data_IF_736559527753
#
_entry.id   IF_736559527753
#
_cell.length_a   1.000
_cell.length_b   1.000
_cell.length_c   1.000
_cell.angle_alpha   90.00
_cell.angle_beta   90.00
_cell.angle_gamma   90.00
#
_symmetry.space_group_name_H-M   'P 1'
#
loop_
_entity.id
_entity.type
_entity.pdbx_description
1 polymer ?
#
# COMPACT_ATOMS: atom_id res chain seq x y z
N UNK A 1 -0.98 -25.40 -9.07
CA UNK A 1 -0.98 -23.68 -9.16
C UNK A 1 -1.91 -23.03 -10.03
N UNK A 2 -3.45 -22.60 -9.83
CA UNK A 2 -4.48 -22.18 -10.62
C UNK A 2 -3.78 -20.77 -10.84
N UNK A 3 -3.51 -20.73 -12.06
CA UNK A 3 -3.67 -18.51 -12.29
C UNK A 3 -4.68 -18.14 -13.16
N UNK A 4 -4.91 -17.34 -11.61
CA UNK A 4 -6.39 -17.03 -11.46
C UNK A 4 -6.22 -15.79 -13.10
N UNK A 5 -6.27 -16.11 -13.76
CA UNK A 5 -6.64 -15.01 -15.36
C UNK A 5 -7.96 -14.26 -15.09
N UNK A 6 -7.99 -13.56 -14.05
CA UNK A 6 -9.21 -12.45 -13.92
C UNK A 6 -8.92 -11.37 -15.01
N UNK A 7 -9.06 -11.43 -16.24
CA UNK A 7 -9.37 -10.61 -17.41
C UNK A 7 -10.54 -9.71 -17.33
N UNK A 8 -10.44 -8.23 -16.98
CA UNK A 8 -11.49 -7.65 -17.40
C UNK A 8 -12.55 -7.61 -18.53
N UNK A 9 -13.56 -8.34 -18.22
CA UNK A 9 -14.48 -9.09 -19.92
C UNK A 9 -14.89 -7.61 -20.74
N UNK A 10 -14.80 -6.69 -20.30
CA UNK A 10 -15.38 -5.30 -21.09
C UNK A 10 -13.71 -4.46 -21.39
N UNK A 11 -12.61 -5.26 -21.64
CA UNK A 11 -11.44 -4.51 -21.83
C UNK A 11 -10.97 -5.64 -23.21
N UNK A 12 -10.20 -5.41 -24.31
CA UNK A 12 -9.48 -5.91 -25.26
C UNK A 12 -7.83 -6.56 -24.46
N UNK A 13 -7.16 -7.29 -25.05
CA UNK A 13 -5.69 -7.44 -24.51
C UNK A 13 -5.00 -6.24 -24.57
N UNK A 14 -4.87 -5.66 -25.20
CA UNK A 14 -4.18 -4.35 -25.37
C UNK A 14 -4.87 -3.29 -24.02
N UNK A 15 -5.62 -3.39 -24.56
CA UNK A 15 -6.61 -2.14 -23.14
C UNK A 15 -6.19 -2.69 -21.87
N UNK A 16 -6.20 -4.29 -21.40
CA UNK A 16 -6.10 -4.54 -20.21
C UNK A 16 -4.58 -4.40 -20.02
N UNK A 17 -3.84 -4.50 -20.82
CA UNK A 17 -2.17 -3.85 -20.83
C UNK A 17 -1.92 -3.00 -20.15
N UNK A 18 -2.58 -1.81 -20.99
CA UNK A 18 -2.56 -0.64 -20.51
C UNK A 18 -3.17 -0.02 -19.38
N UNK A 19 -4.47 -0.59 -18.98
CA UNK A 19 -4.95 -0.74 -17.74
C UNK A 19 -4.22 -1.18 -16.59
N UNK A 20 -3.71 -2.31 -16.51
CA UNK A 20 -2.76 -3.05 -15.88
C UNK A 20 -1.55 -1.84 -15.49
N UNK A 21 -0.75 -1.15 -16.79
CA UNK A 21 0.30 0.49 -16.31
C UNK A 21 -0.25 1.09 -15.37
N UNK A 22 -1.23 1.40 -15.68
CA UNK A 22 -2.26 2.69 -14.60
C UNK A 22 -2.16 1.97 -13.54
N UNK A 23 -2.51 0.65 -13.17
CA UNK A 23 -2.48 0.18 -11.69
C UNK A 23 -1.33 0.44 -11.43
N UNK A 24 -0.47 -0.29 -12.51
CA UNK A 24 1.14 0.10 -11.10
C UNK A 24 1.51 0.75 -11.12
N UNK A 25 1.35 2.01 -11.73
CA UNK A 25 1.45 3.38 -11.19
C UNK A 25 0.70 4.19 -10.24
N UNK A 26 -0.84 3.21 -10.04
CA UNK A 26 -1.24 4.41 -8.79
C UNK A 26 -1.59 3.21 -7.21
N UNK A 27 -1.43 2.07 -7.68
CA UNK A 27 -1.58 0.85 -6.52
C UNK A 27 0.14 1.63 -5.44
N UNK A 28 1.21 2.11 -5.51
CA UNK A 28 2.02 2.17 -4.56
C UNK A 28 1.48 3.12 -3.89
N UNK A 29 0.49 4.58 -4.91
CA UNK A 29 0.42 5.74 -4.30
C UNK A 29 -1.32 5.41 -3.30
N UNK A 30 -1.32 4.43 -2.92
CA UNK A 30 -2.58 4.34 -2.04
C UNK A 30 -3.65 4.15 -3.05
N UNK A 31 -3.40 3.61 -4.33
CA UNK A 31 -4.70 3.30 -5.35
C UNK A 31 -4.90 4.42 -5.99
N UNK A 32 -4.83 5.60 -5.75
CA UNK A 32 -4.74 6.99 -5.86
C UNK A 32 -3.61 8.10 -6.51
N UNK A 33 -3.89 8.78 -7.31
CA UNK A 33 -2.94 9.88 -7.82
C UNK A 33 -3.21 11.01 -8.78
N UNK A 34 -2.12 11.86 -8.91
CA UNK A 34 -2.24 13.50 -9.79
C UNK A 34 -1.64 12.82 -10.93
N UNK A 35 -2.69 12.04 -12.14
CA UNK A 35 -2.16 12.06 -13.60
C UNK A 35 -2.90 12.90 -14.56
N UNK A 36 -1.96 13.42 -15.44
CA UNK A 36 -2.10 14.45 -16.47
C UNK A 36 -2.50 13.35 -17.75
N UNK A 37 -2.97 13.72 -18.81
CA UNK A 37 -2.97 12.80 -19.97
C UNK A 37 -1.82 12.76 -20.65
N UNK A 38 -1.21 13.84 -20.79
CA UNK A 38 0.32 13.88 -21.34
C UNK A 38 0.58 12.57 -20.04
N UNK A 39 0.88 13.11 -18.85
CA UNK A 39 1.66 12.15 -18.59
C UNK A 39 0.66 10.38 -18.43
N UNK A 40 0.01 10.11 -18.54
CA UNK A 40 -0.68 8.66 -18.67
C UNK A 40 -0.08 8.40 -20.08
N UNK A 41 -0.06 9.44 -21.32
CA UNK A 41 0.77 9.11 -22.60
C UNK A 41 2.30 8.58 -21.88
N UNK A 42 2.86 9.66 -21.30
CA UNK A 42 4.46 8.99 -20.94
C UNK A 42 5.07 7.93 -20.16
N UNK A 43 4.00 7.36 -19.63
CA UNK A 43 3.49 6.28 -18.90
C UNK A 43 3.50 4.86 -19.87
N UNK A 44 2.41 5.69 -20.70
CA UNK A 44 3.12 3.99 -21.32
C UNK A 44 3.48 4.52 -22.46
N UNK A 45 4.31 5.14 -22.93
CA UNK A 45 5.01 5.18 -23.54
C UNK A 45 6.40 4.34 -23.22
N UNK A 46 6.55 4.34 -22.10
CA UNK A 46 7.64 3.77 -21.29
C UNK A 46 7.64 2.41 -21.17
N UNK A 47 6.38 1.67 -21.53
CA UNK A 47 6.25 0.38 -21.30
C UNK A 47 5.61 -0.31 -22.63
N UNK A 48 5.79 0.39 -23.72
CA UNK A 48 5.21 0.42 -25.16
C UNK A 48 6.09 1.41 -26.07
N UNK A 49 6.34 0.46 -27.44
CA UNK A 49 7.12 0.98 -28.74
C UNK A 49 5.88 1.65 -29.28
N UNK A 50 5.13 2.00 -29.41
CA UNK A 50 3.74 2.55 -29.78
C UNK A 50 3.84 4.39 -29.45
N UNK A 51 3.61 4.57 -30.98
CA UNK A 51 3.43 6.49 -30.75
C UNK A 51 2.54 6.54 -30.23
N UNK A 52 1.81 7.10 -28.81
CA UNK A 52 0.96 7.68 -27.94
C UNK A 52 0.83 8.82 -27.66
N UNK A 53 -0.11 9.72 -28.50
CA UNK A 53 -0.17 10.85 -28.43
C UNK A 53 -1.80 10.98 -26.70
N UNK A 54 -1.35 12.58 -26.83
CA UNK A 54 -2.50 12.64 -25.60
C UNK A 54 -3.80 12.59 -26.15
N UNK A 55 -4.22 12.71 -26.80
CA UNK A 55 -5.70 12.02 -27.64
C UNK A 55 -6.05 10.39 -27.00
N UNK A 56 -4.88 9.75 -27.41
CA UNK A 56 -5.45 8.50 -27.48
C UNK A 56 -5.03 7.97 -25.82
N UNK A 57 -4.54 8.73 -24.81
CA UNK A 57 -4.75 8.69 -23.48
C UNK A 57 -5.52 9.08 -23.04
N UNK A 58 -6.24 10.44 -23.74
CA UNK A 58 -7.80 10.63 -22.67
C UNK A 58 -8.93 9.84 -23.29
N UNK A 59 -9.06 9.00 -24.57
CA UNK A 59 -9.51 8.12 -24.60
C UNK A 59 -9.78 7.31 -23.84
N UNK A 60 -8.50 6.50 -23.83
CA UNK A 60 -8.04 5.64 -22.82
C UNK A 60 -8.89 5.58 -21.38
N UNK A 61 -8.32 6.42 -20.81
CA UNK A 61 -9.20 7.21 -19.27
C UNK A 61 -10.35 7.17 -18.96
N UNK A 62 -10.90 7.88 -20.18
CA UNK A 62 -12.16 7.76 -20.92
C UNK A 62 -13.17 6.89 -20.81
N UNK A 63 -12.40 5.57 -21.14
CA UNK A 63 -13.18 4.45 -21.36
C UNK A 63 -12.80 3.62 -20.02
N UNK A 64 -12.17 3.72 -19.39
CA UNK A 64 -11.36 3.06 -18.10
C UNK A 64 -13.05 3.40 -17.00
N UNK A 65 -12.85 5.15 -17.32
CA UNK A 65 -13.72 5.41 -15.87
C UNK A 65 -15.24 5.23 -16.66
N UNK A 66 -15.59 5.14 -17.74
CA UNK A 66 -16.64 4.36 -18.74
C UNK A 66 -17.24 3.10 -17.86
N UNK A 67 -16.21 2.26 -18.00
CA UNK A 67 -16.23 0.82 -17.37
C UNK A 67 -16.07 0.67 -16.30
N UNK A 68 -16.15 1.81 -14.97
CA UNK A 68 -16.01 1.82 -13.67
C UNK A 68 -14.89 1.08 -13.41
N UNK A 69 -13.84 1.24 -13.68
CA UNK A 69 -12.34 0.48 -13.41
C UNK A 69 -11.88 1.85 -12.81
N UNK A 70 -11.82 2.94 -12.90
CA UNK A 70 -11.11 4.19 -12.20
C UNK A 70 -12.67 5.24 -12.26
N UNK A 71 -12.29 6.38 -11.14
CA UNK A 71 -12.51 7.21 -11.24
C UNK A 71 -11.65 8.81 -11.28
N UNK A 72 -11.76 9.87 -12.13
CA UNK A 72 -11.22 10.90 -12.62
C UNK A 72 -12.22 11.99 -11.85
N UNK A 73 -11.44 12.79 -10.75
CA UNK A 73 -11.78 13.93 -9.95
C UNK A 73 -10.90 14.52 -10.59
N UNK A 74 -11.53 15.92 -11.30
CA UNK A 74 -11.36 16.96 -11.83
C UNK A 74 -10.35 17.69 -10.92
N UNK A 75 -9.07 18.27 -10.53
CA UNK A 75 -8.34 19.64 -9.75
C UNK A 75 -8.70 20.38 -10.24
N UNK A 76 -9.37 22.00 -10.16
CA UNK A 76 -9.16 23.39 -10.29
C UNK A 76 -8.86 24.32 -9.41
N UNK A 77 -7.96 25.29 -9.16
CA UNK A 77 -7.70 26.35 -8.28
C UNK A 77 -8.85 27.36 -8.44
N UNK A 78 -9.68 27.42 -7.65
CA UNK A 78 -10.43 28.92 -7.54
C UNK A 78 -10.03 30.12 -8.19
N UNK A 79 -10.85 30.43 -8.71
CA UNK A 79 -10.60 32.12 -9.46
C UNK A 79 -9.84 33.02 -8.63
N UNK A 80 -9.13 33.77 -8.54
CA UNK A 80 -8.56 35.24 -7.88
C UNK A 80 -8.31 35.65 -8.76
N UNK A 81 -9.41 36.80 -8.40
CA UNK A 81 -8.95 38.19 -8.65
C UNK A 81 -9.40 37.83 -10.45
N UNK A 82 -10.17 37.96 -11.09
CA UNK A 82 -10.48 38.24 -12.56
C UNK A 82 -9.18 36.84 -13.48
N UNK A 83 -8.02 36.07 -12.77
CA UNK A 83 -7.73 35.19 -13.53
C UNK A 83 -8.55 33.84 -13.73
N UNK A 84 -8.81 33.22 -14.80
CA UNK A 84 -9.01 31.54 -14.93
C UNK A 84 -8.11 31.26 -14.23
N UNK A 85 -8.87 29.78 -13.37
CA UNK A 85 -7.67 29.45 -12.44
C UNK A 85 -7.09 28.51 -13.62
N UNK A 86 -5.86 27.74 -12.66
CA UNK A 86 -5.13 27.03 -13.13
C UNK A 86 -5.87 25.66 -13.28
N UNK A 87 -5.44 24.76 -14.65
CA UNK A 87 -6.11 23.66 -14.72
C UNK A 87 -4.57 22.46 -14.09
N UNK A 88 -5.27 22.02 -13.16
CA UNK A 88 -4.32 21.20 -12.65
C UNK A 88 -4.40 19.41 -12.60
N UNK A 89 -3.04 18.68 -12.73
CA UNK A 89 -3.79 17.54 -13.26
C UNK A 89 -4.63 16.95 -12.67
N UNK A 90 -5.69 16.05 -13.23
CA UNK A 90 -6.90 15.29 -11.96
C UNK A 90 -6.28 14.07 -11.14
N UNK A 91 -6.74 14.07 -10.41
CA UNK A 91 -6.83 12.80 -9.55
C UNK A 91 -7.26 11.92 -10.30
N UNK A 92 -6.87 10.57 -10.19
CA UNK A 92 -7.64 9.19 -10.90
C UNK A 92 -7.28 8.11 -9.41
N UNK A 93 -8.67 7.97 -9.54
CA UNK A 93 -8.81 6.91 -8.31
C UNK A 93 -9.29 5.59 -9.23
N UNK A 94 -7.85 4.34 -8.40
CA UNK A 94 -8.42 3.21 -9.17
C UNK A 94 -9.91 2.31 -8.46
N UNK A 95 -10.81 1.82 -9.17
CA UNK A 95 -11.64 1.25 -8.15
C UNK A 95 -11.88 -0.05 -8.39
N UNK A 96 -11.08 -0.90 -9.81
CA UNK A 96 -11.32 -1.99 -9.27
C UNK A 96 -9.86 -2.59 -9.79
N UNK A 97 -9.03 -3.68 -9.50
CA UNK A 97 -8.18 -4.39 -9.91
C UNK A 97 -7.70 -5.66 -10.17
N UNK A 98 -7.99 -6.07 -11.63
CA UNK A 98 -7.88 -7.62 -11.84
C UNK A 98 -6.52 -7.85 -11.44
N UNK A 99 -6.19 -9.22 -10.24
CA UNK A 99 -4.95 -9.22 -10.64
C UNK A 99 -4.39 -10.78 -10.78
N UNK A 100 -3.73 -10.61 -11.80
CA UNK A 100 -2.82 -11.98 -12.52
C UNK A 100 -1.77 -12.11 -11.91
N UNK A 101 -1.54 -13.26 -11.46
CA UNK A 101 -0.76 -14.07 -10.45
C UNK A 101 -0.85 -15.05 -9.56
N UNK A 102 0.04 -15.34 -8.79
CA UNK A 102 0.27 -16.69 -7.59
C UNK A 102 -0.71 -15.42 -6.69
N UNK A 103 -1.68 -15.96 -6.28
CA UNK A 103 -2.73 -15.47 -4.75
C UNK A 103 -1.19 -15.30 -3.61
N UNK A 104 -1.08 -14.66 -3.38
CA UNK A 104 0.24 -15.16 -1.48
C UNK A 104 -0.57 -15.17 -0.51
N UNK A 105 -0.10 -16.54 -0.49
CA UNK A 105 -0.47 -17.59 0.61
C UNK A 105 0.35 -17.35 1.86
N UNK A 106 -0.40 -16.58 2.92
CA UNK A 106 0.59 -16.57 4.16
C UNK A 106 0.76 -14.81 4.01
N UNK A 107 2.24 -14.64 4.24
CA UNK A 107 2.87 -13.19 4.59
C UNK A 107 2.46 -12.84 2.69
N UNK A 108 1.65 -11.30 2.81
CA UNK A 108 2.21 -10.44 1.56
C UNK A 108 3.43 -9.61 1.38
N UNK A 109 4.42 -9.90 0.18
CA UNK A 109 5.72 -9.08 0.17
C UNK A 109 5.16 -7.34 0.15
N UNK A 110 6.34 -7.10 0.89
CA UNK A 110 6.26 -5.48 1.30
C UNK A 110 5.95 -4.89 -0.27
N UNK A 111 6.18 -4.69 -1.39
CA UNK A 111 5.99 -4.86 -2.64
C UNK A 111 4.56 -5.43 -3.41
N UNK A 112 4.13 -5.97 -2.71
CA UNK A 112 2.42 -6.55 -3.20
C UNK A 112 1.62 -5.22 -3.19
N UNK A 113 1.47 -5.22 -4.34
CA UNK A 113 -0.21 -4.38 -5.32
C UNK A 113 -1.64 -5.43 -4.79
N UNK A 114 -1.04 -6.67 -3.77
CA UNK A 114 -2.74 -6.84 -3.24
C UNK A 114 -2.64 -7.04 -2.04
N UNK A 115 -1.75 -5.95 -1.16
CA UNK A 115 -1.62 -5.49 0.10
C UNK A 115 -2.40 -3.94 0.13
N UNK A 116 -3.25 -4.53 0.54
CA UNK A 116 -4.47 -2.89 0.76
C UNK A 116 -4.22 -2.53 2.28
N UNK A 117 -4.11 -1.30 2.29
CA UNK A 117 -3.31 -0.37 3.25
C UNK A 117 -4.69 -0.69 4.73
N UNK A 118 -4.93 -0.69 5.36
CA UNK A 118 -5.91 -0.74 6.94
C UNK A 118 -5.70 0.23 7.55
N UNK A 119 -6.63 0.64 8.19
CA UNK A 119 -6.65 2.03 9.20
C UNK A 119 -5.98 1.31 10.29
N UNK A 120 -5.61 -0.24 11.02
CA UNK A 120 -4.99 -0.75 11.47
C UNK A 120 -3.33 -0.35 11.34
N UNK A 121 -3.22 0.16 10.22
CA UNK A 121 -1.42 0.00 9.22
C UNK A 121 -1.41 1.98 9.88
N UNK A 122 -2.08 2.50 9.71
CA UNK A 122 -2.25 3.84 10.32
C UNK A 122 -2.06 4.61 11.40
N UNK A 123 -2.74 3.91 11.93
CA UNK A 123 -2.92 3.91 13.71
C UNK A 123 -1.49 3.21 14.19
N UNK A 124 -1.14 2.54 13.87
CA UNK A 124 0.35 1.98 14.41
C UNK A 124 1.69 2.91 13.57
N UNK A 125 1.29 3.14 12.49
CA UNK A 125 2.25 4.16 12.12
C UNK A 125 2.62 5.63 12.83
N UNK A 126 1.40 6.15 12.89
CA UNK A 126 1.02 7.21 14.16
C UNK A 126 1.57 7.20 15.27
N UNK A 127 0.88 6.01 15.94
CA UNK A 127 1.40 6.06 17.38
C UNK A 127 2.93 5.91 17.62
N UNK A 128 3.73 5.27 16.60
CA UNK A 128 5.07 5.02 16.80
C UNK A 128 5.93 6.20 16.23
N UNK A 129 4.73 7.17 15.75
CA UNK A 129 6.07 8.43 15.36
C UNK A 129 5.34 9.32 16.25
N UNK A 130 4.81 9.78 17.22
CA UNK A 130 4.54 10.39 18.21
C UNK A 130 5.56 10.79 18.71
N UNK A 131 6.22 12.21 18.65
CA UNK A 131 7.71 12.28 19.26
C UNK A 131 7.00 12.52 20.95
N UNK A 132 8.40 11.65 21.62
CA UNK A 132 8.13 11.62 23.24
C UNK A 132 9.14 12.01 23.95
N UNK A 133 8.64 12.67 24.99
CA UNK A 133 10.02 13.05 25.96
C UNK A 133 10.42 11.78 26.49
N UNK A 134 11.66 12.19 27.23
CA UNK A 134 12.78 10.92 27.59
C UNK A 134 12.17 10.43 28.61
N UNK A 135 10.71 10.78 29.65
CA UNK A 135 10.36 9.86 30.59
C UNK A 135 9.03 9.74 30.60
N UNK A 136 8.76 9.51 29.03
CA UNK A 136 7.43 9.17 28.67
C UNK A 136 7.56 7.46 28.44
N UNK A 137 6.65 6.65 28.90
CA UNK A 137 6.40 4.71 28.63
C UNK A 137 6.60 4.91 27.21
N UNK A 138 7.51 3.87 26.89
CA UNK A 138 7.18 3.51 24.86
C UNK A 138 6.01 2.95 24.87
N UNK A 139 5.57 3.11 23.47
CA UNK A 139 4.16 2.33 23.32
C UNK A 139 4.35 1.03 23.15
N UNK A 140 3.42 0.47 23.97
CA UNK A 140 3.08 -1.55 23.67
C UNK A 140 1.32 -1.28 22.84
N UNK A 141 1.66 -1.96 21.88
CA UNK A 141 0.62 -2.21 20.73
C UNK A 141 0.72 -3.61 20.60
N UNK A 142 -0.63 -3.98 20.76
CA UNK A 142 -1.46 -5.31 20.77
C UNK A 142 -2.05 -5.27 19.49
N UNK A 143 -1.64 -6.31 18.61
CA UNK A 143 -2.49 -6.45 17.35
C UNK A 143 -3.23 -7.86 17.40
N UNK A 144 -4.83 -7.63 17.72
CA UNK A 144 -5.38 -8.78 17.73
C UNK A 144 -6.34 -9.41 16.60
N UNK A 145 -6.54 -10.09 16.14
CA UNK A 145 -6.46 -10.72 14.40
C UNK A 145 -7.68 -12.17 14.28
N UNK A 146 -8.01 -12.27 14.10
CA UNK A 146 -8.58 -14.01 13.64
C UNK A 146 -7.01 -14.37 12.76
N UNK A 147 -6.90 -15.64 12.78
CA UNK A 147 -6.36 -16.43 11.59
C UNK A 147 -6.41 -16.12 10.22
N UNK A 148 -5.16 -15.49 9.59
CA UNK A 148 -5.58 -15.32 8.08
C UNK A 148 -6.02 -13.91 7.85
N UNK A 149 -6.52 -13.36 8.87
CA UNK A 149 -6.26 -11.50 8.42
C UNK A 149 -4.98 -10.60 8.35
N UNK A 150 -3.83 -11.30 7.48
CA UNK A 150 -2.71 -10.41 7.30
C UNK A 150 -2.14 -9.42 8.58
N UNK A 151 -1.93 -10.20 9.72
CA UNK A 151 -1.48 -9.82 10.90
C UNK A 151 0.23 -9.66 11.11
N UNK A 152 0.90 -10.90 10.08
CA UNK A 152 2.26 -11.06 10.08
C UNK A 152 2.49 -9.71 9.03
N UNK A 153 2.05 -9.55 7.60
CA UNK A 153 1.98 -8.81 7.16
C UNK A 153 1.95 -7.61 7.52
N UNK A 154 1.40 -7.04 8.57
CA UNK A 154 1.09 -5.82 8.98
C UNK A 154 2.51 -5.43 10.05
N UNK A 155 2.74 -6.70 10.84
CA UNK A 155 3.74 -6.69 11.23
C UNK A 155 5.52 -5.75 10.52
N UNK A 156 5.78 -7.06 9.21
CA UNK A 156 6.56 -6.96 8.57
C UNK A 156 7.01 -5.64 7.49
N UNK A 157 5.20 -4.56 7.59
CA UNK A 157 5.39 -3.25 6.98
C UNK A 157 6.05 -2.46 7.92
N UNK A 158 5.26 -2.43 9.51
CA UNK A 158 5.63 -1.53 10.55
C UNK A 158 7.51 -1.87 11.03
N UNK A 159 7.73 -3.08 10.73
CA UNK A 159 9.47 -3.22 11.02
C UNK A 159 9.75 -2.46 9.76
N UNK A 160 9.47 -2.63 8.37
CA UNK A 160 10.04 -1.74 7.14
C UNK A 160 10.05 -0.16 7.44
N UNK A 161 8.64 0.15 7.75
CA UNK A 161 8.76 1.79 7.94
C UNK A 161 9.70 2.23 9.44
N UNK A 162 9.59 1.55 10.42
CA UNK A 162 10.68 1.65 11.14
C UNK A 162 12.40 1.99 11.23
N UNK A 163 12.65 0.82 10.43
CA UNK A 163 14.15 0.65 9.48
C UNK A 163 14.54 1.73 8.45
N UNK A 164 13.52 1.50 7.47
CA UNK A 164 13.80 2.49 5.92
C UNK A 164 13.88 3.64 6.41
N UNK A 165 12.37 4.10 7.38
CA UNK A 165 12.05 5.93 7.21
C UNK A 165 12.47 6.11 8.52
N UNK A 166 12.38 5.42 9.42
CA UNK A 166 12.54 5.94 10.52
C UNK A 166 14.55 5.74 11.40
N UNK A 167 14.50 4.99 10.67
CA UNK A 167 16.29 4.19 10.74
C UNK A 167 16.36 3.83 11.88
N UNK A 168 15.54 3.15 12.60
CA UNK A 168 15.03 2.79 13.85
C UNK A 168 15.67 1.46 13.57
N UNK A 169 16.72 0.81 14.69
CA UNK A 169 16.71 -0.66 15.08
C UNK A 169 15.63 -1.51 15.07
N UNK A 170 15.32 -2.59 14.48
CA UNK A 170 14.24 -3.78 14.48
C UNK A 170 14.47 -4.64 15.40
N UNK A 171 14.19 -5.32 16.24
CA UNK A 171 14.50 -6.63 16.94
C UNK A 171 12.90 -7.50 16.67
N UNK A 172 12.95 -8.64 15.86
CA UNK A 172 12.21 -9.51 15.93
C UNK A 172 12.04 -10.94 16.75
N UNK A 173 11.12 -11.26 17.97
CA UNK A 173 11.24 -12.74 18.56
C UNK A 173 9.89 -13.70 18.11
N UNK A 174 9.95 -14.72 17.90
CA UNK A 174 9.32 -15.26 17.79
C UNK A 174 8.26 -16.03 18.65
N UNK A 175 7.49 -15.63 19.45
CA UNK A 175 6.99 -16.18 21.05
C UNK A 175 6.64 -17.45 20.45
N UNK A 176 6.67 -18.34 20.10
CA UNK A 176 5.44 -19.72 19.13
C UNK A 176 7.15 -20.56 19.80
N UNK A 177 8.43 -19.83 20.69
CA UNK A 177 9.36 -20.74 20.94
C UNK A 177 9.23 -21.24 22.75
N UNK A 178 9.78 -22.13 23.10
CA UNK A 178 10.01 -22.89 24.58
C UNK A 178 10.18 -21.48 25.42
N UNK A 179 10.46 -20.69 24.97
CA UNK A 179 11.48 -19.33 26.17
C UNK A 179 10.34 -18.35 26.20
N UNK A 180 8.97 -18.47 25.55
CA UNK A 180 7.57 -18.08 26.02
C UNK A 180 5.91 -19.02 26.49
N UNK A 181 5.67 -19.41 27.42
CA UNK A 181 4.94 -20.03 27.61
C UNK A 181 3.21 -19.55 27.85
N UNK A 182 2.23 -19.94 28.18
CA UNK A 182 1.25 -19.55 28.41
C UNK A 182 0.90 -18.62 29.37
N UNK A 183 1.55 -18.75 30.03
CA UNK A 183 1.52 -18.00 31.54
C UNK A 183 2.06 -16.57 30.93
N UNK A 184 3.44 -16.64 30.31
CA UNK A 184 4.31 -15.09 30.00
C UNK A 184 3.01 -14.38 28.87
N UNK A 185 2.65 -14.87 27.74
CA UNK A 185 1.62 -14.48 26.98
C UNK A 185 0.18 -13.40 28.14
N UNK A 186 -0.11 -14.39 28.90
CA UNK A 186 -1.31 -13.24 29.62
C UNK A 186 -0.94 -12.18 30.94
N UNK A 187 0.46 -12.07 31.08
CA UNK A 187 1.21 -11.18 31.90
C UNK A 187 1.81 -10.67 31.40
N UNK A 188 1.50 -8.86 31.25
CA UNK A 188 2.56 -8.14 30.11
C UNK A 188 3.90 -7.72 31.22
N UNK A 189 4.38 -7.98 32.21
CA UNK A 189 5.28 -7.73 33.09
C UNK A 189 6.07 -8.66 32.67
N UNK A 190 5.76 -10.29 33.16
CA UNK A 190 6.71 -11.68 32.63
C UNK A 190 6.70 -11.38 30.94
N UNK A 191 6.17 -11.23 29.87
CA UNK A 191 6.14 -10.89 28.61
C UNK A 191 7.51 -9.81 28.20
N UNK A 192 7.33 -8.54 29.03
CA UNK A 192 8.39 -7.41 28.85
C UNK A 192 9.59 -8.19 29.10
N UNK A 193 10.09 -8.81 30.34
CA UNK A 193 10.81 -9.03 30.97
C UNK A 193 11.36 -9.80 30.31
N UNK A 194 10.81 -11.15 29.60
CA UNK A 194 11.57 -12.23 29.02
C UNK A 194 11.87 -11.72 27.41
N UNK A 195 11.06 -11.12 27.14
CA UNK A 195 11.41 -10.05 25.48
C UNK A 195 12.51 -9.40 25.55
N UNK A 196 13.02 -8.51 26.53
CA UNK A 196 13.93 -7.92 27.07
C UNK A 196 15.20 -8.73 26.91
N UNK A 197 14.81 -9.86 28.19
CA UNK A 197 16.15 -10.92 27.97
C UNK A 197 16.42 -11.76 26.53
N UNK A 198 15.61 -11.97 26.27
CA UNK A 198 16.03 -12.83 24.01
C UNK A 198 16.04 -11.82 23.43
N UNK A 199 16.06 -10.15 23.85
CA UNK A 199 16.85 -9.66 22.69
C UNK A 199 18.25 -9.28 22.79
N UNK A 200 18.46 -9.56 24.14
CA UNK A 200 19.88 -9.14 24.64
C UNK A 200 20.77 -10.45 24.40
N UNK A 201 20.14 -11.21 24.52
CA UNK A 201 20.99 -12.96 24.39
C UNK A 201 21.29 -13.40 22.67
N UNK A 202 20.23 -12.51 21.96
CA UNK A 202 20.25 -13.05 20.50
C UNK A 202 21.27 -11.38 20.08
N UNK A 203 22.00 -10.85 20.66
CA UNK A 203 22.96 -9.73 19.73
C UNK A 203 24.28 -10.59 20.22
#
# INVERSE_FOLDING_TARGET
MNSHHLLLPQLDKQEQKEFEILARYLIPLGWKGNLSYAGFAELLRSYTSLKIDNNYAEKRLKKFQKSNLIEIKRNSTPPTNGERGKRLASTIILKSFAYQGTLPTGIVPLDSILYIKRDADEKCQRELTLARDVNQSVPFIRVKAAKGMGKSSLLDRISHFLEKEKKEIVARIDLATDAFGDDTLNDSEKLFRRFTEEVFNNE
#
